data_IF_800200928818
#
_entry.id   IF_800200928818
#
_cell.length_a   1.000
_cell.length_b   1.000
_cell.length_c   1.000
_cell.angle_alpha   90.00
_cell.angle_beta   90.00
_cell.angle_gamma   90.00
#
_symmetry.space_group_name_H-M   'P 1'
#
loop_
_entity.id
_entity.type
_entity.pdbx_description
1 polymer ?
#
# COMPACT_ATOMS: atom_id res chain seq x y z
N UNK A 1 1.07 70.63 -62.86
CA UNK A 1 1.89 69.06 -62.50
C UNK A 1 0.58 68.24 -61.77
N UNK A 2 -0.16 67.51 -62.31
CA UNK A 2 -0.27 66.33 -62.20
C UNK A 2 0.39 65.53 -60.94
N UNK A 3 -0.27 64.64 -60.01
CA UNK A 3 -0.31 63.47 -60.16
C UNK A 3 -1.78 63.04 -59.19
N UNK A 4 -2.46 62.77 -59.88
CA UNK A 4 -3.13 61.59 -59.85
C UNK A 4 -2.53 60.27 -58.84
N UNK A 5 -3.76 59.45 -58.60
CA UNK A 5 -4.02 58.66 -57.98
C UNK A 5 -3.26 57.40 -57.82
N UNK A 6 -3.22 57.06 -57.20
CA UNK A 6 -2.72 55.62 -56.66
C UNK A 6 -3.63 54.53 -55.38
N UNK A 7 -4.72 55.05 -55.16
CA UNK A 7 -5.32 54.16 -54.32
C UNK A 7 -5.32 53.00 -55.66
N UNK A 8 -5.47 51.36 -54.54
CA UNK A 8 -5.31 50.38 -55.54
C UNK A 8 -4.19 49.74 -55.95
N UNK A 9 -3.37 49.34 -55.64
CA UNK A 9 -2.65 47.65 -55.54
C UNK A 9 -1.82 47.41 -54.66
N UNK A 10 -2.34 46.73 -53.28
CA UNK A 10 -1.12 45.62 -52.72
C UNK A 10 -2.44 44.80 -52.07
N UNK A 11 -3.29 44.13 -52.67
CA UNK A 11 -3.96 43.30 -52.36
C UNK A 11 -3.21 41.53 -52.81
N UNK A 12 -3.35 40.89 -52.63
CA UNK A 12 -2.37 39.46 -52.57
C UNK A 12 -0.91 39.30 -52.19
N UNK A 13 -0.64 38.24 -51.53
CA UNK A 13 0.26 37.09 -51.38
C UNK A 13 -0.17 36.76 -49.79
N UNK A 14 0.19 35.47 -49.57
CA UNK A 14 -0.09 34.48 -48.47
C UNK A 14 -0.96 34.80 -47.52
N UNK A 15 -2.24 34.20 -47.52
CA UNK A 15 -3.19 33.60 -47.04
C UNK A 15 -3.05 31.63 -46.66
N UNK A 16 -1.87 31.69 -46.24
CA UNK A 16 -1.27 30.35 -46.05
C UNK A 16 -2.33 29.82 -44.75
N UNK A 17 -3.64 29.40 -45.59
CA UNK A 17 -4.15 28.52 -43.88
C UNK A 17 -3.69 27.66 -43.34
N UNK A 18 -3.16 27.89 -42.20
CA UNK A 18 -2.95 26.77 -41.49
C UNK A 18 -4.19 26.33 -40.53
N UNK A 19 -4.92 25.93 -41.60
CA UNK A 19 -6.04 24.56 -40.75
C UNK A 19 -5.02 23.45 -40.07
N UNK A 20 -4.35 24.08 -38.65
CA UNK A 20 -3.88 23.33 -37.59
C UNK A 20 -5.23 22.56 -37.03
N UNK A 21 -5.58 21.26 -37.37
CA UNK A 21 -6.12 20.55 -36.25
C UNK A 21 -6.47 20.49 -35.38
N UNK A 22 -8.21 21.19 -35.44
CA UNK A 22 -8.68 20.57 -34.44
C UNK A 22 -9.08 19.13 -33.90
N UNK A 23 -8.05 18.23 -34.74
CA UNK A 23 -7.92 16.86 -34.27
C UNK A 23 -7.07 16.79 -32.98
N UNK A 24 -6.32 17.25 -32.70
CA UNK A 24 -4.95 17.37 -31.87
C UNK A 24 -5.63 17.65 -30.73
N UNK A 25 -6.29 18.83 -30.34
CA UNK A 25 -6.70 19.66 -29.12
C UNK A 25 -7.70 18.32 -28.25
N UNK A 26 -8.53 17.89 -29.13
CA UNK A 26 -9.69 16.55 -28.44
C UNK A 26 -8.70 15.65 -28.39
N UNK A 27 -7.51 15.20 -28.91
CA UNK A 27 -7.14 13.91 -28.03
C UNK A 27 -6.34 14.70 -26.97
N UNK A 28 -5.61 16.01 -26.67
CA UNK A 28 -4.69 16.30 -25.57
C UNK A 28 -5.27 16.83 -24.37
N UNK A 29 -6.68 16.82 -25.26
CA UNK A 29 -7.80 16.93 -23.37
C UNK A 29 -8.27 15.29 -22.80
N UNK A 30 -8.56 14.52 -24.58
CA UNK A 30 -8.38 12.69 -23.43
C UNK A 30 -7.31 12.47 -23.28
N UNK A 31 -6.28 12.71 -23.16
CA UNK A 31 -4.63 12.64 -22.25
C UNK A 31 -4.61 13.22 -21.00
N UNK A 32 -5.48 14.45 -20.89
CA UNK A 32 -5.33 15.31 -19.55
C UNK A 32 -6.54 14.56 -18.86
N UNK A 33 -7.39 14.24 -19.17
CA UNK A 33 -8.76 13.65 -18.22
C UNK A 33 -8.03 12.11 -18.09
N UNK A 34 -7.55 11.46 -19.20
CA UNK A 34 -6.80 10.16 -18.52
C UNK A 34 -5.75 10.31 -17.23
N UNK A 35 -5.37 11.45 -17.47
CA UNK A 35 -3.75 11.49 -16.34
C UNK A 35 -4.84 12.18 -14.79
N UNK A 36 -5.80 12.97 -15.36
CA UNK A 36 -6.08 13.39 -13.87
C UNK A 36 -7.34 12.32 -13.43
N UNK A 37 -7.57 11.59 -13.71
CA UNK A 37 -8.26 9.72 -13.30
C UNK A 37 -7.34 9.35 -12.84
N UNK A 38 -5.90 8.90 -13.23
CA UNK A 38 -4.89 8.40 -12.40
C UNK A 38 -4.13 9.20 -11.53
N UNK A 39 -4.18 9.79 -11.41
CA UNK A 39 -4.05 11.29 -10.35
C UNK A 39 -4.95 11.17 -9.14
N UNK A 40 -6.28 10.95 -9.42
CA UNK A 40 -7.54 10.95 -7.80
C UNK A 40 -7.10 9.57 -7.44
N UNK A 41 -7.25 8.45 -8.56
CA UNK A 41 -6.77 7.25 -8.17
C UNK A 41 -5.63 6.55 -7.32
N UNK A 42 -4.19 7.46 -8.03
CA UNK A 42 -2.89 7.43 -6.79
C UNK A 42 -3.23 8.09 -5.53
N UNK A 43 -3.85 9.27 -5.17
CA UNK A 43 -4.05 9.86 -4.26
C UNK A 43 -5.26 9.01 -3.07
N UNK A 44 -6.33 8.30 -3.96
CA UNK A 44 -7.12 7.53 -3.20
C UNK A 44 -6.17 6.50 -2.40
N UNK A 45 -5.26 5.49 -3.56
CA UNK A 45 -4.43 4.43 -3.02
C UNK A 45 -3.30 4.98 -1.90
N UNK A 46 -3.00 5.95 -2.12
CA UNK A 46 -1.69 6.64 -0.71
C UNK A 46 -2.77 6.57 0.03
N UNK A 47 -4.19 7.19 0.75
CA UNK A 47 -4.63 7.31 1.71
C UNK A 47 -4.51 5.93 2.36
N UNK A 48 -5.16 4.74 1.38
CA UNK A 48 -5.26 3.37 1.83
C UNK A 48 -3.91 2.41 2.02
N UNK A 49 -2.86 3.26 1.73
CA UNK A 49 -1.18 2.76 2.15
C UNK A 49 -1.39 3.09 3.64
N UNK A 50 -1.79 4.84 3.71
CA UNK A 50 -1.11 5.33 4.83
C UNK A 50 -2.41 4.24 5.94
N UNK A 51 -3.47 4.19 5.77
CA UNK A 51 -4.34 3.03 6.67
C UNK A 51 -3.85 2.48 7.16
N UNK A 52 -3.36 1.28 6.02
CA UNK A 52 -2.49 0.01 5.86
C UNK A 52 -1.70 0.07 6.66
N UNK A 53 -0.10 0.96 6.54
CA UNK A 53 0.67 1.40 7.64
C UNK A 53 0.38 1.54 9.35
N UNK A 54 -0.36 2.53 9.51
CA UNK A 54 -1.16 2.20 10.75
C UNK A 54 -1.49 1.18 11.21
N UNK A 55 -2.23 0.47 10.54
CA UNK A 55 -3.05 -0.94 11.00
C UNK A 55 -1.69 -1.90 11.22
N UNK A 56 -0.70 -2.21 9.97
CA UNK A 56 0.16 -2.42 10.51
C UNK A 56 1.35 -2.58 11.77
N UNK A 57 1.51 -0.99 12.23
CA UNK A 57 1.70 -0.26 13.87
C UNK A 57 1.36 -1.23 15.05
N UNK A 58 0.00 -1.19 14.40
CA UNK A 58 -0.79 -1.33 15.54
C UNK A 58 -0.67 -3.32 15.77
N UNK A 59 -0.65 -4.06 14.42
CA UNK A 59 -0.54 -5.54 14.57
C UNK A 59 0.69 -5.88 14.92
N UNK A 60 1.66 -4.85 14.83
CA UNK A 60 2.92 -5.26 15.26
C UNK A 60 3.21 -4.90 16.59
N UNK A 61 2.52 -4.47 17.69
CA UNK A 61 2.19 -4.35 18.88
C UNK A 61 1.59 -5.22 19.41
N UNK A 62 0.72 -5.61 18.97
CA UNK A 62 -0.41 -6.77 19.28
C UNK A 62 0.85 -8.21 19.10
N UNK A 63 1.46 -8.55 17.78
CA UNK A 63 2.17 -9.59 17.92
C UNK A 63 3.50 -9.60 18.80
N UNK A 64 4.04 -8.25 19.04
CA UNK A 64 4.91 -8.16 20.45
C UNK A 64 4.56 -8.94 21.45
N UNK A 65 3.43 -8.63 22.07
CA UNK A 65 2.05 -8.83 22.94
C UNK A 65 2.39 -10.33 23.40
N UNK A 66 1.48 -10.81 22.49
CA UNK A 66 1.46 -12.07 22.13
C UNK A 66 2.61 -12.94 22.07
N UNK A 67 3.85 -12.60 21.33
CA UNK A 67 5.00 -12.99 21.83
C UNK A 67 5.73 -13.33 22.96
N UNK A 68 5.50 -12.27 23.92
CA UNK A 68 6.19 -11.83 24.83
C UNK A 68 5.01 -13.49 26.02
N UNK A 69 3.84 -12.68 25.69
CA UNK A 69 2.81 -13.99 26.27
C UNK A 69 3.22 -14.91 26.36
N UNK A 70 3.69 -16.04 25.37
CA UNK A 70 4.17 -17.10 24.96
C UNK A 70 5.43 -17.41 25.57
N UNK A 71 6.29 -16.85 25.48
CA UNK A 71 7.30 -16.87 26.57
C UNK A 71 7.44 -16.97 27.73
N UNK A 72 6.65 -15.78 28.18
CA UNK A 72 6.44 -15.84 30.10
C UNK A 72 5.72 -17.81 29.84
N UNK A 73 4.56 -17.83 29.49
CA UNK A 73 3.89 -19.25 29.67
C UNK A 73 4.86 -20.20 28.92
N UNK A 74 5.92 -20.16 27.69
CA UNK A 74 6.74 -22.02 28.01
C UNK A 74 7.85 -21.40 28.92
N UNK A 75 7.97 -20.56 29.54
CA UNK A 75 8.99 -20.52 30.63
C UNK A 75 8.31 -21.24 32.02
N UNK A 76 7.14 -21.12 32.25
CA UNK A 76 6.32 -21.34 33.03
C UNK A 76 5.70 -22.77 32.92
N UNK A 77 5.73 -23.63 32.04
CA UNK A 77 5.67 -24.73 31.45
C UNK A 77 7.27 -25.11 31.87
N UNK A 78 8.05 -24.55 31.43
CA UNK A 78 9.12 -25.40 31.53
C UNK A 78 9.73 -25.78 33.51
N UNK A 79 9.11 -24.11 34.19
CA UNK A 79 9.19 -24.27 35.37
C UNK A 79 8.60 -25.28 36.21
N UNK A 80 7.28 -25.76 35.36
CA UNK A 80 6.16 -26.59 36.04
C UNK A 80 6.65 -28.32 35.61
N UNK A 81 7.31 -28.16 34.52
CA UNK A 81 7.94 -29.39 34.02
C UNK A 81 9.22 -30.35 35.16
N UNK A 82 9.98 -29.03 35.31
CA UNK A 82 11.36 -29.42 36.49
C UNK A 82 11.02 -29.53 37.58
N UNK A 83 9.59 -29.07 37.94
CA UNK A 83 9.24 -29.59 39.35
C UNK A 83 9.00 -30.64 39.62
N UNK A 84 7.58 -30.86 38.79
CA UNK A 84 6.99 -32.38 38.16
C UNK A 84 8.33 -33.37 38.37
N UNK A 85 10.00 -33.74 38.03
CA UNK A 85 10.74 -34.11 37.20
C UNK A 85 11.55 -34.31 38.97
N UNK A 86 11.35 -33.71 39.71
CA UNK A 86 11.78 -33.49 41.13
C UNK A 86 10.80 -34.59 42.51
N UNK A 87 9.88 -34.90 41.51
CA UNK A 87 8.65 -35.66 42.23
C UNK A 87 7.81 -36.11 41.49
N UNK A 88 8.17 -36.93 40.62
CA UNK A 88 7.15 -37.99 39.41
C UNK A 88 5.97 -38.19 39.68
N UNK A 89 5.82 -38.78 41.04
CA UNK A 89 4.58 -39.59 41.78
C UNK A 89 2.79 -38.11 42.11
N UNK A 90 3.74 -37.27 42.45
CA UNK A 90 2.90 -36.02 42.74
C UNK A 90 2.20 -36.00 41.18
N UNK A 91 0.32 -36.15 41.68
CA UNK A 91 -0.11 -35.88 40.94
C UNK A 91 -1.04 -34.53 40.92
N UNK A 92 -0.77 -33.61 41.74
CA UNK A 92 -0.63 -32.28 42.05
C UNK A 92 0.17 -31.26 41.40
N UNK A 93 1.74 -31.69 40.86
CA UNK A 93 2.95 -31.39 40.28
C UNK A 93 2.29 -31.79 38.96
N UNK A 94 1.83 -32.64 38.58
CA UNK A 94 1.57 -33.58 37.11
C UNK A 94 0.43 -32.77 36.58
N UNK A 95 -0.91 -32.45 37.20
CA UNK A 95 -1.82 -31.71 36.84
C UNK A 95 -1.06 -29.89 36.42
N UNK A 96 -0.49 -29.62 37.31
CA UNK A 96 0.19 -28.12 36.84
C UNK A 96 0.90 -28.37 36.24
N UNK A 97 1.94 -28.87 35.77
CA UNK A 97 2.87 -28.91 34.21
C UNK A 97 1.85 -29.26 32.84
N UNK A 98 0.94 -30.15 33.34
CA UNK A 98 -0.26 -30.04 32.41
C UNK A 98 -0.73 -28.62 32.32
N UNK A 99 -1.32 -28.27 32.70
CA UNK A 99 -2.05 -26.94 32.47
C UNK A 99 -0.99 -25.90 31.85
N UNK A 100 0.24 -25.82 32.59
CA UNK A 100 1.12 -24.10 31.91
C UNK A 100 1.95 -24.94 30.75
N UNK A 101 1.57 -26.38 30.41
CA UNK A 101 1.90 -27.01 28.80
C UNK A 101 0.86 -26.60 28.06
N UNK A 102 -0.49 -26.56 28.23
CA UNK A 102 -1.81 -26.23 27.03
C UNK A 102 -1.60 -25.15 27.61
N UNK A 103 -1.57 -24.03 28.41
CA UNK A 103 -1.79 -22.71 28.11
C UNK A 103 -0.04 -22.03 27.32
N UNK A 104 0.84 -22.39 27.17
CA UNK A 104 2.13 -22.11 26.74
C UNK A 104 1.45 -22.92 25.23
N UNK A 105 1.03 -23.97 25.24
CA UNK A 105 0.97 -24.25 23.75
C UNK A 105 -0.55 -22.92 22.68
N UNK A 106 -1.27 -22.63 23.26
CA UNK A 106 -2.36 -21.74 23.19
C UNK A 106 -1.58 -20.42 23.21
N UNK A 107 -1.05 -20.06 23.90
CA UNK A 107 -0.09 -18.56 23.78
C UNK A 107 0.41 -18.32 22.72
N UNK A 108 1.29 -19.83 22.32
CA UNK A 108 2.19 -19.77 20.93
C UNK A 108 1.64 -19.68 19.74
N UNK A 109 0.56 -20.89 20.01
CA UNK A 109 -0.42 -20.34 18.96
C UNK A 109 -1.40 -19.29 18.75
N UNK A 110 -1.69 -18.90 19.53
CA UNK A 110 -1.78 -16.95 19.67
C UNK A 110 -1.12 -15.96 18.57
N UNK A 111 0.18 -16.29 19.25
CA UNK A 111 1.58 -15.00 18.68
C UNK A 111 1.74 -15.74 17.51
N UNK A 112 2.23 -17.08 17.25
CA UNK A 112 1.79 -17.20 15.52
C UNK A 112 0.89 -16.70 14.98
N UNK A 113 -0.40 -16.74 14.97
CA UNK A 113 -1.94 -15.79 14.32
C UNK A 113 -1.78 -14.43 14.15
N UNK A 114 -1.31 -13.78 15.30
CA UNK A 114 -1.04 -12.32 15.49
C UNK A 114 0.23 -12.21 14.10
N UNK A 115 1.59 -12.88 14.52
CA UNK A 115 2.50 -12.83 13.16
C UNK A 115 1.77 -12.99 11.87
N UNK A 116 1.17 -13.75 11.58
CA UNK A 116 0.38 -13.74 9.99
C UNK A 116 -0.54 -12.87 9.94
N UNK A 117 -1.53 -11.97 10.71
CA UNK A 117 -1.64 -10.86 11.03
C UNK A 117 -0.82 -9.91 10.04
N UNK A 118 0.40 -9.71 10.61
CA UNK A 118 1.11 -8.63 10.20
C UNK A 118 1.67 -8.91 8.60
N UNK A 119 1.93 -10.72 8.54
CA UNK A 119 2.75 -11.02 7.52
C UNK A 119 1.64 -10.16 6.11
N UNK A 120 0.57 -10.19 6.43
CA UNK A 120 -0.95 -10.31 5.45
C UNK A 120 -0.89 -8.90 4.94
N UNK A 121 -0.95 -7.88 6.08
CA UNK A 121 -1.05 -6.63 5.86
C UNK A 121 0.31 -6.35 4.90
N UNK A 122 1.26 -6.41 5.51
CA UNK A 122 2.70 -6.63 4.70
C UNK A 122 2.48 -6.63 3.66
N UNK A 123 1.87 -8.04 3.05
CA UNK A 123 1.97 -8.59 1.68
C UNK A 123 1.11 -7.49 1.18
N UNK A 124 -0.62 -7.21 1.74
CA UNK A 124 -1.08 -5.98 0.85
C UNK A 124 -0.52 -4.42 1.00
N UNK A 125 0.02 -3.68 1.76
CA UNK A 125 1.30 -2.37 1.43
C UNK A 125 2.12 -2.81 0.01
N UNK A 126 2.83 -3.94 0.33
CA UNK A 126 3.75 -4.72 -0.99
C UNK A 126 3.15 -4.53 -2.47
N UNK A 127 1.66 -4.55 -2.52
CA UNK A 127 1.01 -5.09 -3.57
C UNK A 127 0.40 -3.81 -4.26
N UNK A 128 0.02 -2.91 -2.78
CA UNK A 128 -0.37 -2.13 -3.12
C UNK A 128 0.40 -0.27 -3.75
N UNK A 129 1.53 -0.53 -3.62
CA UNK A 129 2.35 -0.13 -3.49
C UNK A 129 3.12 -0.19 -4.86
N UNK A 130 2.98 -1.37 -5.26
CA UNK A 130 3.27 -1.70 -6.49
C UNK A 130 2.58 -1.47 -7.52
N UNK A 131 0.46 -1.57 -7.19
CA UNK A 131 -0.03 -0.24 -7.77
C UNK A 131 -0.09 0.78 -8.03
N UNK A 132 0.63 1.62 -7.11
CA UNK A 132 0.71 2.86 -7.27
C UNK A 132 2.13 3.47 -8.15
N UNK A 133 3.09 2.74 -8.45
CA UNK A 133 4.08 2.90 -8.51
C UNK A 133 3.61 2.22 -10.27
N UNK A 134 2.73 1.75 -10.62
CA UNK A 134 2.70 0.77 -11.67
C UNK A 134 1.39 2.35 -12.73
N UNK A 135 0.87 2.99 -11.92
CA UNK A 135 -0.34 4.34 -11.54
C UNK A 135 0.49 5.46 -12.81
N UNK A 136 1.49 5.49 -11.49
CA UNK A 136 2.29 6.80 -11.68
C UNK A 136 3.01 6.66 -13.05
N UNK A 137 3.68 5.31 -13.15
CA UNK A 137 4.18 5.55 -14.71
C UNK A 137 2.98 5.25 -15.53
N UNK A 138 2.16 5.10 -15.38
CA UNK A 138 1.24 5.33 -16.42
C UNK A 138 0.80 6.28 -16.89
N UNK A 139 0.33 7.50 -15.49
CA UNK A 139 -0.17 8.85 -15.75
C UNK A 139 1.42 9.59 -16.07
N UNK A 140 2.53 9.49 -15.90
CA UNK A 140 3.72 10.01 -16.69
C UNK A 140 3.69 9.70 -18.28
N UNK A 141 3.64 9.01 -18.60
CA UNK A 141 3.61 8.71 -19.95
C UNK A 141 2.36 9.63 -20.84
N UNK A 142 1.18 9.68 -20.37
CA UNK A 142 0.13 10.20 -20.65
C UNK A 142 0.27 11.85 -20.17
N UNK A 143 1.03 11.94 -19.55
CA UNK A 143 1.81 13.28 -19.58
C UNK A 143 2.61 13.96 -20.37
N UNK A 144 3.42 12.95 -20.51
CA UNK A 144 4.70 12.96 -22.04
C UNK A 144 4.41 12.97 -23.22
N UNK A 145 3.31 11.97 -23.71
CA UNK A 145 2.51 11.79 -25.03
C UNK A 145 1.30 12.96 -25.27
N UNK A 146 0.87 14.01 -24.13
CA UNK A 146 -0.42 14.81 -24.12
C UNK A 146 0.08 16.29 -24.59
#
# INVERSE_FOLDING_TARGET
>A
MKMKQCFFMMLLISGICTAQTSQDSVQVYQYSGKAQVLSTKILEQNAELVKLQTRLAELQADAREKENKAKESSANNSKAAAKLQDDLDSRRKARRARNAGDEAADDAKEARKAANRVEDVENDIRKLERKIRSNEKKRARLQQNG
#
